data_IF_717019677731
#
_entry.id   IF_717019677731
#
_cell.length_a   1.000
_cell.length_b   1.000
_cell.length_c   1.000
_cell.angle_alpha   90.00
_cell.angle_beta   90.00
_cell.angle_gamma   90.00
#
_symmetry.space_group_name_H-M   'P 1'
#
loop_
_entity.id
_entity.type
_entity.pdbx_description
1 polymer ?
#
# COMPACT_ATOMS: atom_id res chain seq x y z
N UNK A 1 5.61 11.90 14.65
CA UNK A 1 4.91 11.55 13.53
C UNK A 1 3.75 11.89 13.36
N UNK A 2 3.32 12.30 11.85
CA UNK A 2 2.34 12.52 11.58
C UNK A 2 1.64 11.37 10.45
N UNK A 3 0.73 10.85 10.37
CA UNK A 3 -0.08 10.22 9.42
C UNK A 3 -0.87 11.11 8.77
N UNK A 4 -0.88 11.55 7.43
CA UNK A 4 -2.31 11.84 7.09
C UNK A 4 -3.13 11.44 5.34
N UNK A 5 -4.21 11.84 4.82
CA UNK A 5 -4.60 11.29 3.66
C UNK A 5 -3.62 12.01 2.84
N UNK A 6 -3.59 11.84 1.24
CA UNK A 6 -3.25 12.22 0.37
C UNK A 6 -4.12 12.72 -0.46
N UNK A 7 -3.96 13.81 -0.86
CA UNK A 7 -4.80 14.32 -2.11
C UNK A 7 -3.64 14.18 -3.49
N UNK A 8 -4.80 15.24 -4.20
CA UNK A 8 -3.54 15.27 -5.68
C UNK A 8 -2.91 16.08 -6.09
N UNK A 9 -2.69 17.30 -4.68
CA UNK A 9 -1.68 17.78 -4.97
C UNK A 9 -0.06 17.10 -3.99
N UNK A 10 -0.24 16.11 -3.75
CA UNK A 10 0.73 14.39 -3.24
C UNK A 10 1.16 13.84 -4.05
N UNK A 11 0.52 14.00 -5.34
CA UNK A 11 0.88 13.11 -6.70
C UNK A 11 2.33 12.79 -6.72
N UNK A 12 3.04 14.37 -7.13
CA UNK A 12 4.39 13.89 -7.32
C UNK A 12 5.49 13.71 -6.03
N UNK A 13 4.50 13.75 -4.71
CA UNK A 13 5.26 13.41 -3.30
C UNK A 13 5.34 12.01 -3.26
N UNK A 14 4.09 11.26 -3.45
CA UNK A 14 4.32 9.72 -3.37
C UNK A 14 4.51 9.49 -5.07
N UNK A 15 4.78 10.03 -5.79
CA UNK A 15 6.01 9.74 -7.06
C UNK A 15 7.36 9.19 -6.51
N UNK A 16 7.39 10.37 -6.03
CA UNK A 16 9.10 10.24 -5.74
C UNK A 16 9.61 9.17 -4.24
N UNK A 17 8.52 8.93 -3.35
CA UNK A 17 8.56 7.42 -2.51
C UNK A 17 8.65 6.62 -2.92
N UNK A 18 7.46 6.64 -4.43
CA UNK A 18 7.31 5.65 -4.79
C UNK A 18 8.28 4.55 -5.70
N UNK A 19 9.48 5.50 -6.34
CA UNK A 19 10.57 5.20 -6.71
C UNK A 19 11.47 4.67 -5.92
N UNK A 20 12.02 4.80 -4.57
CA UNK A 20 12.64 3.98 -3.96
C UNK A 20 12.08 2.33 -3.88
N UNK A 21 10.61 2.47 -4.01
CA UNK A 21 10.57 0.66 -3.82
C UNK A 21 10.23 0.19 -5.09
N UNK A 22 9.93 0.89 -6.42
CA UNK A 22 9.59 0.67 -7.67
C UNK A 22 10.31 0.58 -8.90
N UNK A 23 11.07 1.50 -8.48
CA UNK A 23 12.28 2.27 -9.64
C UNK A 23 11.32 3.28 -10.77
N UNK A 24 11.78 3.18 -11.78
CA UNK A 24 11.31 4.53 -12.88
C UNK A 24 11.42 5.74 -12.29
N UNK A 25 10.55 6.90 -12.72
CA UNK A 25 10.92 8.17 -12.54
C UNK A 25 9.78 8.77 -11.50
N UNK A 26 10.18 9.72 -10.73
CA UNK A 26 8.75 10.59 -10.50
C UNK A 26 8.10 11.29 -11.54
N UNK A 27 8.29 11.49 -12.41
CA UNK A 27 7.38 11.96 -13.71
C UNK A 27 6.69 10.95 -14.24
N UNK A 28 7.41 9.74 -14.47
CA UNK A 28 6.54 8.48 -15.18
C UNK A 28 5.34 7.70 -14.25
N UNK A 29 5.82 7.98 -12.56
CA UNK A 29 4.48 7.46 -11.94
C UNK A 29 3.70 8.24 -11.46
N UNK A 30 3.83 9.85 -11.53
CA UNK A 30 2.98 10.87 -11.00
C UNK A 30 1.69 10.88 -11.66
N UNK A 31 1.27 10.40 -13.11
CA UNK A 31 0.05 9.82 -13.32
C UNK A 31 -0.90 9.17 -12.88
N UNK A 32 -0.15 8.18 -11.99
CA UNK A 32 -0.42 6.95 -11.43
C UNK A 32 -1.37 7.21 -10.23
N UNK A 33 -0.41 8.11 -9.33
CA UNK A 33 -0.85 8.79 -8.12
C UNK A 33 -1.90 9.86 -8.14
N UNK A 34 -1.52 10.81 -9.18
CA UNK A 34 -2.73 11.59 -9.27
C UNK A 34 -4.07 10.54 -9.80
N UNK A 35 -4.36 9.28 -10.15
CA UNK A 35 -5.75 8.91 -10.52
C UNK A 35 -6.19 8.02 -8.98
N UNK A 36 -4.84 7.89 -8.38
CA UNK A 36 -4.92 7.22 -6.63
C UNK A 36 -6.20 7.67 -5.91
N UNK A 37 -5.44 9.26 -5.83
CA UNK A 37 -5.11 10.28 -5.11
C UNK A 37 -6.91 10.85 -5.28
N UNK A 38 -7.45 10.55 -6.45
CA UNK A 38 -8.68 11.30 -6.81
C UNK A 38 -9.69 10.13 -6.65
N UNK A 39 -9.57 8.71 -6.75
CA UNK A 39 -10.54 8.19 -7.09
C UNK A 39 -11.20 7.27 -6.00
N UNK A 40 -12.64 7.38 -5.94
CA UNK A 40 -12.97 6.53 -4.73
C UNK A 40 -12.65 5.15 -4.04
N UNK A 41 -12.25 4.89 -5.05
CA UNK A 41 -11.83 3.14 -5.30
C UNK A 41 -10.04 2.94 -4.80
N UNK A 42 -9.94 3.91 -4.28
CA UNK A 42 -8.34 4.11 -3.56
C UNK A 42 -8.16 4.85 -2.60
N UNK A 43 -6.82 5.04 -1.86
CA UNK A 43 -6.31 5.92 -0.48
C UNK A 43 -4.89 6.00 -1.16
N UNK A 44 -3.92 6.90 -0.67
CA UNK A 44 -2.49 6.95 -0.38
C UNK A 44 -2.86 7.39 1.19
N UNK A 45 -1.72 7.36 1.74
CA UNK A 45 -1.60 7.73 3.63
C UNK A 45 0.18 8.04 3.51
N UNK A 46 0.34 9.45 3.59
CA UNK A 46 1.91 9.93 3.92
C UNK A 46 2.12 9.83 5.44
N UNK A 47 3.28 9.38 5.69
CA UNK A 47 3.73 9.85 7.14
C UNK A 47 4.92 10.80 7.03
N UNK A 48 5.09 11.97 7.85
CA UNK A 48 5.80 13.16 8.31
C UNK A 48 6.49 13.04 9.15
N UNK A 49 8.02 13.42 9.34
CA UNK A 49 8.01 13.36 10.71
C UNK A 49 8.55 15.02 10.71
N UNK A 50 8.18 15.97 11.44
CA UNK A 50 7.57 17.32 11.22
C UNK A 50 7.46 17.60 10.14
N UNK A 51 8.31 17.91 9.26
CA UNK A 51 7.56 18.28 7.49
C UNK A 51 8.19 17.43 6.49
N UNK A 52 9.24 16.99 6.79
CA UNK A 52 9.72 15.70 6.20
C UNK A 52 8.84 14.52 5.66
N UNK A 53 8.80 13.87 4.42
CA UNK A 53 8.08 12.89 4.27
C UNK A 53 9.21 11.92 4.21
N UNK A 54 8.41 10.58 4.83
CA UNK A 54 9.38 9.25 5.52
C UNK A 54 8.70 8.47 5.13
N UNK A 55 7.72 8.52 4.66
CA UNK A 55 6.98 7.23 4.36
C UNK A 55 5.59 6.89 3.63
N UNK A 56 4.87 5.96 3.16
CA UNK A 56 3.70 6.13 2.28
C UNK A 56 2.95 5.07 2.32
N UNK A 57 1.33 4.82 2.18
CA UNK A 57 1.15 3.36 1.73
C UNK A 57 -0.15 3.77 0.95
N UNK A 58 -0.11 2.75 0.20
CA UNK A 58 -1.61 2.42 -1.22
C UNK A 58 -2.08 1.73 -1.31
N UNK A 59 -3.47 1.56 -0.71
CA UNK A 59 -4.56 0.60 -0.88
C UNK A 59 -5.52 0.86 -1.74
N UNK A 60 -6.46 -0.07 -2.20
CA UNK A 60 -7.76 0.11 -3.06
C UNK A 60 -8.53 -1.30 -2.93
N UNK A 61 -9.38 -1.01 -3.79
CA UNK A 61 -10.16 -2.28 -3.55
C UNK A 61 -10.21 -2.74 -4.46
N UNK A 62 -10.58 -4.04 -4.16
CA UNK A 62 -10.60 -4.91 -5.23
C UNK A 62 -12.01 -6.16 -5.09
N UNK A 63 -12.56 -5.76 -6.31
CA UNK A 63 -14.00 -6.42 -6.48
C UNK A 63 -14.07 -8.24 -6.93
N UNK A 64 -12.93 -8.27 -7.15
CA UNK A 64 -12.49 -9.68 -8.12
C UNK A 64 -12.61 -10.71 -6.69
N UNK A 65 -12.18 -11.51 -7.03
CA UNK A 65 -12.26 -12.91 -5.67
C UNK A 65 -9.98 -12.45 -5.62
N UNK A 66 -10.27 -12.50 -4.19
CA UNK A 66 -9.40 -12.15 -3.16
C UNK A 66 -8.90 -13.66 -2.48
N UNK A 67 -7.61 -14.25 -2.62
CA UNK A 67 -7.49 -15.23 -2.21
C UNK A 67 -7.47 -15.06 -0.52
N UNK A 68 -7.97 -16.25 -0.05
CA UNK A 68 -8.25 -16.19 1.20
C UNK A 68 -9.57 -15.04 1.90
N UNK A 69 -10.28 -14.49 0.83
CA UNK A 69 -11.85 -13.48 1.52
C UNK A 69 -12.46 -14.38 0.96
N UNK A 70 -13.54 -14.04 1.84
CA UNK A 70 -14.98 -14.33 1.38
C UNK A 70 -16.16 -13.29 1.01
N UNK A 71 -15.82 -11.61 1.04
CA UNK A 71 -16.16 -11.04 1.21
C UNK A 71 -15.89 -10.16 -0.12
N UNK A 72 -16.53 -9.45 -1.18
CA UNK A 72 -16.07 -7.92 -1.65
C UNK A 72 -17.33 -6.68 -1.68
N UNK A 73 -16.27 -5.39 -1.73
CA UNK A 73 -15.02 -5.60 -2.26
C UNK A 73 -14.34 -5.59 -0.86
N UNK A 74 -12.81 -6.08 -0.92
CA UNK A 74 -11.70 -6.33 -0.15
C UNK A 74 -10.75 -5.10 -0.47
N UNK A 75 -10.60 -4.61 1.02
CA UNK A 75 -9.50 -3.29 0.69
C UNK A 75 -7.94 -4.48 0.84
N UNK A 76 -7.34 -4.00 -0.08
CA UNK A 76 -5.67 -4.30 -0.51
C UNK A 76 -4.73 -3.29 -0.51
N UNK A 77 -3.61 -3.59 0.13
CA UNK A 77 -2.41 -3.18 0.41
C UNK A 77 -1.33 -3.45 -0.28
N UNK A 78 -1.57 -2.14 -1.03
CA UNK A 78 -0.83 -2.61 -2.50
C UNK A 78 0.64 -2.41 -2.58
N UNK A 79 0.93 -1.35 -1.28
CA UNK A 79 2.43 -0.62 -1.13
C UNK A 79 2.49 0.12 0.45
N UNK A 80 3.36 -0.30 0.58
CA UNK A 80 3.76 0.45 1.77
C UNK A 80 5.53 0.37 2.34
N UNK A 81 6.10 1.75 2.30
CA UNK A 81 7.62 2.08 2.21
C UNK A 81 7.62 2.84 3.27
N UNK A 82 8.88 3.18 3.78
CA UNK A 82 9.04 3.69 5.01
C UNK A 82 10.76 4.22 4.48
N UNK A 83 11.21 5.12 4.86
CA UNK A 83 12.53 5.75 4.66
C UNK A 83 13.22 4.41 6.00
N UNK A 84 14.94 4.36 5.29
CA UNK A 84 15.67 3.25 6.25
C UNK A 84 15.74 3.52 7.79
N UNK A 85 15.54 4.88 7.72
CA UNK A 85 16.08 5.98 8.99
C UNK A 85 15.14 5.78 10.01
N UNK A 86 14.01 5.24 9.50
CA UNK A 86 12.84 5.57 10.27
C UNK A 86 12.25 3.96 10.03
N UNK A 87 12.58 2.95 9.64
CA UNK A 87 12.15 1.95 10.26
C UNK A 87 12.33 1.20 11.23
N UNK A 88 11.53 0.52 11.81
CA UNK A 88 11.53 -0.24 13.17
C UNK A 88 10.36 0.86 14.02
N UNK A 89 10.37 1.66 14.02
CA UNK A 89 9.85 3.03 14.77
C UNK A 89 8.50 2.77 14.47
N UNK A 90 7.65 1.93 14.21
CA UNK A 90 6.32 2.17 14.06
C UNK A 90 5.03 2.61 12.79
N UNK A 91 6.09 3.24 12.18
CA UNK A 91 5.67 3.84 10.71
C UNK A 91 4.90 3.14 9.94
N UNK A 92 5.60 2.28 9.38
CA UNK A 92 4.71 0.94 8.33
C UNK A 92 3.58 0.71 9.16
N UNK A 93 3.59 0.01 10.64
CA UNK A 93 2.03 0.07 11.00
C UNK A 93 1.21 0.79 11.19
N UNK A 94 1.80 2.37 11.50
CA UNK A 94 0.71 3.50 12.08
C UNK A 94 -0.20 3.76 10.03
N UNK A 95 1.02 3.61 9.30
CA UNK A 95 0.73 3.08 7.69
C UNK A 95 -0.27 2.74 7.55
N UNK A 96 -0.20 1.25 7.69
CA UNK A 96 -1.40 0.16 7.60
C UNK A 96 -3.04 0.41 8.41
N UNK A 97 -2.69 1.24 9.71
CA UNK A 97 -3.85 1.34 10.54
C UNK A 97 -4.52 2.11 9.61
N UNK A 98 -4.05 3.12 9.01
CA UNK A 98 -4.80 4.06 8.09
C UNK A 98 -5.41 3.63 7.26
N UNK A 99 -4.77 2.43 6.23
CA UNK A 99 -5.63 2.15 4.93
C UNK A 99 -6.55 0.84 5.75
N UNK A 100 -6.43 0.62 6.75
CA UNK A 100 -7.50 -0.61 7.46
C UNK A 100 -8.73 0.10 7.97
N UNK A 101 -7.95 1.32 8.60
CA UNK A 101 -9.38 2.24 9.35
C UNK A 101 -10.33 2.86 7.68
N UNK A 102 -9.67 3.08 6.53
CA UNK A 102 -10.14 3.73 5.42
C UNK A 102 -11.18 2.75 4.61
N UNK A 103 -10.78 1.47 4.84
CA UNK A 103 -11.24 0.30 4.26
C UNK A 103 -12.32 0.06 4.96
N UNK A 104 -12.60 0.12 6.55
CA UNK A 104 -13.36 -0.19 7.40
C UNK A 104 -14.60 0.77 7.00
N UNK A 105 -14.00 2.43 7.10
CA UNK A 105 -14.98 3.28 6.51
C UNK A 105 -15.48 3.27 5.17
N UNK A 106 -15.42 2.99 4.38
CA UNK A 106 -15.99 2.06 2.86
C UNK A 106 -16.84 0.77 3.18
N UNK A 107 -16.84 0.48 4.39
CA UNK A 107 -18.11 -1.05 4.37
C UNK A 107 -17.30 -2.26 4.19
N UNK A 108 -16.03 -2.39 4.00
CA UNK A 108 -15.20 -3.33 3.95
C UNK A 108 -15.00 -4.12 5.40
N UNK A 109 -15.03 -5.89 5.30
CA UNK A 109 -15.10 -6.66 6.24
C UNK A 109 -13.46 -7.31 6.43
N UNK A 110 -13.05 -6.80 5.19
CA UNK A 110 -11.47 -7.93 4.96
C UNK A 110 -10.29 -7.13 4.30
N UNK A 111 -9.32 -6.85 4.38
CA UNK A 111 -8.69 -6.55 4.05
C UNK A 111 -7.07 -7.77 3.78
N UNK A 112 -6.59 -7.31 3.01
CA UNK A 112 -5.43 -8.39 2.06
C UNK A 112 -4.63 -7.29 1.74
N UNK A 113 -3.36 -8.17 1.19
CA UNK A 113 -1.98 -8.12 0.83
C UNK A 113 -1.28 -9.19 -0.04
N UNK A 114 -0.04 -8.74 -0.67
CA UNK A 114 0.76 -9.98 -1.08
C UNK A 114 2.10 -9.32 -1.40
N UNK A 115 2.78 -10.30 -1.48
CA UNK A 115 3.88 -9.88 -1.92
C UNK A 115 5.20 -10.88 -2.77
N UNK A 116 6.48 -10.40 -3.29
CA UNK A 116 7.19 -11.36 -4.12
C UNK A 116 7.61 -13.06 -3.36
N UNK A 117 7.97 -14.02 -3.70
CA UNK A 117 7.53 -14.98 -3.00
C UNK A 117 9.02 -15.26 -1.99
N UNK A 118 9.69 -14.49 -2.81
CA UNK A 118 11.46 -14.42 -2.51
C UNK A 118 11.48 -13.12 -1.35
N UNK A 119 10.38 -12.47 -1.20
CA UNK A 119 11.05 -11.43 -0.34
C UNK A 119 10.23 -11.82 0.97
N UNK A 120 11.36 -12.22 1.97
CA UNK A 120 11.24 -12.93 3.14
C UNK A 120 11.22 -11.80 4.39
N UNK A 121 11.79 -9.77 3.92
CA UNK A 121 11.19 -9.25 4.79
C UNK A 121 9.85 -8.90 4.65
N UNK A 122 9.28 -8.88 3.42
CA UNK A 122 7.70 -8.16 3.55
C UNK A 122 6.81 -9.46 4.20
N UNK A 123 7.22 -10.96 3.67
CA UNK A 123 6.40 -11.90 4.58
C UNK A 123 6.71 -11.64 5.95
N UNK A 124 7.98 -11.63 6.49
CA UNK A 124 7.77 -11.66 8.03
C UNK A 124 6.93 -10.60 8.65
N UNK A 125 7.21 -9.30 7.78
CA UNK A 125 6.69 -7.97 8.47
C UNK A 125 5.12 -8.18 8.01
N UNK A 126 4.29 -8.63 7.14
CA UNK A 126 2.75 -9.04 7.00
C UNK A 126 2.44 -9.91 8.44
N UNK A 127 3.64 -10.79 8.52
CA UNK A 127 3.18 -12.24 9.79
C UNK A 127 2.46 -11.33 10.79
N UNK A 128 3.96 -10.38 11.49
CA UNK A 128 3.92 -9.54 12.63
C UNK A 128 3.01 -8.53 12.15
N UNK A 129 2.46 -8.03 11.25
CA UNK A 129 0.94 -7.16 11.17
C UNK A 129 -0.52 -7.65 11.48
N UNK A 130 -0.31 -9.03 11.76
CA UNK A 130 -1.98 -9.56 11.89
C UNK A 130 -2.47 -10.48 10.62
N UNK A 131 -1.65 -10.09 9.45
CA UNK A 131 -1.99 -10.69 8.18
C UNK A 131 -1.86 -12.53 8.17
N UNK A 132 -2.53 -13.39 7.74
CA UNK A 132 -2.61 -14.98 7.51
C UNK A 132 -2.00 -14.96 6.49
N UNK A 133 -0.62 -16.36 5.87
CA UNK A 133 -0.45 -16.50 4.52
C UNK A 133 -1.79 -17.84 4.10
N UNK A 134 -2.45 -16.75 3.22
CA UNK A 134 -3.02 -17.78 2.32
C UNK A 134 -3.38 -18.25 1.79
N UNK A 135 -2.23 -18.58 0.92
CA UNK A 135 -1.73 -19.18 -0.72
C UNK A 135 -0.50 -18.65 -1.29
N UNK A 136 0.29 -19.41 -2.40
CA UNK A 136 1.57 -19.00 -3.30
C UNK A 136 0.98 -19.06 -4.32
N UNK A 137 1.44 -18.24 -5.36
CA UNK A 137 1.23 -19.06 -6.92
C UNK A 137 2.22 -18.57 -7.88
N UNK A 138 1.88 -18.90 -8.69
CA UNK A 138 3.25 -19.11 -10.33
C UNK A 138 2.31 -18.69 -11.06
N UNK A 139 2.66 -17.75 -11.64
CA UNK A 139 2.27 -16.89 -13.13
C UNK A 139 2.95 -17.86 -14.37
N UNK A 140 2.20 -17.75 -15.21
CA UNK A 140 2.60 -18.85 -16.57
C UNK A 140 2.14 -17.35 -17.31
N UNK A 141 2.41 -17.26 -18.32
CA UNK A 141 1.99 -16.55 -19.69
C UNK A 141 2.73 -17.14 -21.04
N UNK A 142 2.21 -17.14 -22.35
CA UNK A 142 2.36 -17.47 -23.57
C UNK A 142 2.08 -16.31 -24.69
N UNK A 143 2.59 -16.31 -25.51
CA UNK A 143 2.43 -15.36 -26.84
C UNK A 143 1.72 -16.28 -27.60
N UNK A 144 0.95 -16.19 -28.42
CA UNK A 144 0.36 -16.83 -29.75
C UNK A 144 0.62 -15.82 -30.79
#
# INVERSE_FOLDING_TARGET
MEIRKADSCDSMLLAQLACHMWGSTPAEREPEFFELTTSPEAACFLAFNDENPIGFAQCQLRHDYVEGCDTSPVGFLEGVYVDDAYRRSGVARALLSACEEWARSIGCSEFASDCEIDNHDSLAWHLKSGFEEMGRTIWFAKKL
#
